data_IF_045410213429
#
_entry.id   IF_045410213429
#
_cell.length_a   1.000
_cell.length_b   1.000
_cell.length_c   1.000
_cell.angle_alpha   90.00
_cell.angle_beta   90.00
_cell.angle_gamma   90.00
#
_symmetry.space_group_name_H-M   'P 1'
#
loop_
_entity.id
_entity.type
_entity.pdbx_description
1 polymer ?
#
# COMPACT_ATOMS: atom_id res chain seq x y z
N UNK A 1 -6.86 5.38 10.31
CA UNK A 1 -6.84 6.24 11.17
C UNK A 1 -6.40 7.69 10.74
N UNK A 2 -5.30 8.16 10.41
CA UNK A 2 -4.86 9.55 9.59
C UNK A 2 -5.99 10.00 8.27
N UNK A 3 -6.16 9.06 7.50
CA UNK A 3 -7.26 9.08 6.37
C UNK A 3 -8.34 9.39 6.59
N UNK A 4 -9.06 9.33 7.99
CA UNK A 4 -10.30 9.38 8.16
C UNK A 4 -10.65 10.66 9.39
N UNK A 5 -9.61 11.09 10.08
CA UNK A 5 -9.23 12.32 10.37
C UNK A 5 -9.28 13.07 9.62
N UNK A 6 -8.53 13.53 8.67
CA UNK A 6 -8.03 14.21 7.74
C UNK A 6 -9.73 14.12 6.69
N UNK A 7 -9.98 13.46 6.58
CA UNK A 7 -11.71 13.51 5.74
C UNK A 7 -12.25 13.68 6.56
N UNK A 8 -12.82 14.03 7.89
CA UNK A 8 -14.21 14.35 8.56
C UNK A 8 -13.11 15.73 9.72
N UNK A 9 -12.17 15.55 9.89
CA UNK A 9 -11.80 16.37 10.55
C UNK A 9 -11.98 16.30 11.97
N UNK A 10 -10.78 16.80 13.12
CA UNK A 10 -10.74 16.13 14.90
C UNK A 10 -11.97 16.69 15.05
N UNK A 11 -13.16 17.45 15.11
CA UNK A 11 -14.21 17.80 16.11
C UNK A 11 -15.36 16.69 15.95
N UNK A 12 -15.51 16.22 14.47
CA UNK A 12 -16.25 15.26 14.11
C UNK A 12 -16.52 14.00 14.90
N UNK A 13 -18.10 13.64 14.98
CA UNK A 13 -17.84 12.16 15.63
C UNK A 13 -17.55 11.00 14.21
N UNK A 14 -16.23 10.51 14.58
CA UNK A 14 -15.66 9.49 13.03
C UNK A 14 -16.21 8.30 13.10
N UNK A 15 -16.14 7.99 12.04
CA UNK A 15 -16.78 6.68 11.68
C UNK A 15 -15.67 5.84 12.18
N UNK A 16 -16.45 4.57 12.93
CA UNK A 16 -15.07 3.45 12.99
C UNK A 16 -14.28 2.96 11.89
N UNK A 17 -13.15 2.85 12.00
CA UNK A 17 -12.30 1.33 11.26
C UNK A 17 -12.86 0.16 11.47
N UNK A 18 -13.73 -0.80 10.43
CA UNK A 18 -14.22 -1.86 10.66
C UNK A 18 -12.68 -3.34 10.61
N UNK A 19 -13.01 -3.82 12.01
CA UNK A 19 -12.19 -4.99 11.29
C UNK A 19 -12.53 -6.36 11.09
N UNK A 20 -12.46 -7.00 9.86
CA UNK A 20 -13.19 -8.40 10.13
C UNK A 20 -11.92 -9.51 9.60
N UNK A 21 -11.96 -10.32 11.21
CA UNK A 21 -11.28 -11.39 10.78
C UNK A 21 -11.41 -12.74 10.31
N UNK A 22 -11.55 -13.87 9.87
CA UNK A 22 -11.98 -14.89 8.96
C UNK A 22 -10.66 -15.80 9.03
N UNK A 23 -11.45 -17.37 9.39
CA UNK A 23 -10.72 -18.12 9.49
C UNK A 23 -11.17 -19.39 8.46
N UNK A 24 -10.46 -19.41 7.57
CA UNK A 24 -10.44 -20.35 6.22
C UNK A 24 -9.83 -21.54 6.73
N UNK A 25 -9.86 -22.71 6.10
CA UNK A 25 -9.06 -23.76 5.65
C UNK A 25 -7.20 -23.32 5.75
N UNK A 26 -7.36 -22.76 4.54
CA UNK A 26 -6.01 -22.26 4.37
C UNK A 26 -5.13 -21.04 4.49
N UNK A 27 -5.98 -19.99 4.99
CA UNK A 27 -5.84 -18.83 5.18
C UNK A 27 -6.35 -18.09 6.32
N UNK A 28 -5.76 -17.68 7.56
CA UNK A 28 -6.55 -16.39 8.00
C UNK A 28 -6.48 -14.95 7.23
N UNK A 29 -7.99 -14.46 7.27
CA UNK A 29 -7.30 -13.17 6.57
C UNK A 29 -8.27 -12.03 7.65
N UNK A 30 -7.59 -11.07 7.81
CA UNK A 30 -8.12 -9.77 8.47
C UNK A 30 -8.29 -8.51 6.97
N UNK A 31 -9.50 -8.11 7.49
CA UNK A 31 -9.93 -7.39 6.38
C UNK A 31 -9.96 -5.73 7.11
N UNK A 32 -9.65 -4.71 7.29
CA UNK A 32 -9.33 -3.67 7.94
C UNK A 32 -9.87 -2.25 6.58
N UNK A 33 -11.11 -1.96 6.92
CA UNK A 33 -11.95 -1.08 6.01
C UNK A 33 -12.11 0.47 6.83
N UNK A 34 -11.85 1.46 6.39
CA UNK A 34 -12.07 2.80 6.84
C UNK A 34 -12.80 3.87 5.58
N UNK A 35 -13.90 5.02 5.96
CA UNK A 35 -14.20 5.89 5.36
C UNK A 35 -13.54 7.10 5.18
N UNK A 36 -12.13 7.11 4.74
CA UNK A 36 -11.46 8.24 4.97
C UNK A 36 -10.85 8.41 3.81
N UNK A 37 -12.46 8.46 2.47
CA UNK A 37 -12.33 9.46 1.58
C UNK A 37 -11.40 8.72 0.33
N UNK A 38 -10.68 7.53 0.46
CA UNK A 38 -10.26 6.63 -0.47
C UNK A 38 -8.60 7.34 -0.92
N UNK A 39 -8.49 6.69 -1.91
CA UNK A 39 -7.32 6.40 -2.94
C UNK A 39 -7.39 6.52 -4.39
N UNK A 40 -6.86 7.86 -5.16
CA UNK A 40 -7.42 7.79 -6.78
C UNK A 40 -6.35 6.58 -7.44
N UNK A 41 -7.39 6.13 -8.21
CA UNK A 41 -6.42 4.79 -9.03
C UNK A 41 -5.05 4.76 -9.72
N UNK A 42 -4.92 6.39 -9.86
CA UNK A 42 -3.82 7.02 -10.40
C UNK A 42 -2.56 7.00 -9.41
N UNK A 43 -3.00 6.35 -7.96
CA UNK A 43 -1.61 6.77 -7.27
C UNK A 43 -1.47 5.40 -6.36
N UNK A 44 -2.80 4.58 -6.41
CA UNK A 44 -2.65 2.58 -6.12
C UNK A 44 -1.17 2.51 -6.46
N UNK A 45 -1.44 2.47 -7.63
CA UNK A 45 -0.06 1.78 -7.73
C UNK A 45 1.43 2.52 -7.11
N UNK A 46 1.36 3.13 -6.70
CA UNK A 46 2.38 3.79 -5.81
C UNK A 46 3.01 3.66 -4.61
N UNK A 47 1.47 3.36 -3.67
CA UNK A 47 1.29 3.24 -1.94
C UNK A 47 2.68 2.38 -1.68
N UNK A 48 2.78 1.50 -2.39
CA UNK A 48 4.01 -0.02 -2.09
C UNK A 48 5.19 0.76 -2.81
N UNK A 49 5.36 1.57 -3.56
CA UNK A 49 6.99 2.28 -3.55
C UNK A 49 7.55 2.77 -2.20
N UNK A 50 7.97 2.35 -1.67
CA UNK A 50 9.56 2.60 -0.83
C UNK A 50 9.77 4.40 -0.71
N UNK A 51 9.72 4.91 0.18
CA UNK A 51 9.44 6.63 0.38
C UNK A 51 8.50 7.41 -0.28
N UNK A 52 7.68 6.05 -0.83
CA UNK A 52 6.05 7.49 -1.37
C UNK A 52 5.44 7.70 0.06
N UNK A 53 4.98 9.22 -0.39
CA UNK A 53 4.28 9.87 1.30
C UNK A 53 2.84 10.98 0.79
N UNK A 54 2.06 11.11 1.17
CA UNK A 54 1.62 12.32 0.96
C UNK A 54 1.87 13.05 2.38
N UNK A 55 1.86 12.51 3.40
CA UNK A 55 2.52 13.65 4.30
C UNK A 55 3.74 14.64 4.24
N UNK A 56 3.84 15.54 4.90
CA UNK A 56 4.87 16.73 4.90
C UNK A 56 5.84 15.46 5.78
N UNK A 57 7.39 15.89 5.19
CA UNK A 57 8.69 15.63 5.91
C UNK A 57 8.38 15.62 7.63
N UNK A 58 8.35 14.39 8.10
CA UNK A 58 8.18 14.33 9.85
C UNK A 58 9.48 15.35 10.17
N UNK A 59 9.30 16.19 11.28
CA UNK A 59 10.21 16.50 12.44
C UNK A 59 11.29 15.62 12.82
N UNK A 60 12.05 15.41 13.03
CA UNK A 60 13.16 14.21 13.22
C UNK A 60 13.59 14.81 14.49
N UNK A 61 12.90 15.87 14.89
CA UNK A 61 13.53 16.38 16.40
C UNK A 61 12.76 15.67 17.37
N UNK A 62 11.48 15.03 17.42
CA UNK A 62 10.71 14.72 18.35
C UNK A 62 10.83 13.94 18.77
N UNK A 63 10.20 13.03 20.01
CA UNK A 63 10.79 11.82 20.58
C UNK A 63 9.63 10.72 20.17
N UNK A 64 8.54 11.29 19.38
CA UNK A 64 7.67 10.23 18.96
C UNK A 64 7.64 10.43 17.19
N UNK A 65 7.95 9.07 16.52
CA UNK A 65 7.42 8.40 15.94
C UNK A 65 6.62 8.70 15.07
N UNK A 66 6.95 9.71 13.60
CA UNK A 66 5.49 10.45 13.23
C UNK A 66 4.78 9.14 12.75
N UNK A 67 3.14 9.80 13.10
CA UNK A 67 2.13 8.84 12.50
C UNK A 67 2.49 8.15 10.32
N UNK A 68 2.59 9.68 10.12
CA UNK A 68 2.98 9.61 8.59
C UNK A 68 4.25 9.93 8.05
N UNK A 69 4.78 10.28 6.91
CA UNK A 69 5.91 10.79 6.45
C UNK A 69 7.68 10.02 6.24
N UNK A 70 7.33 9.18 6.19
CA UNK A 70 8.82 7.98 5.83
C UNK A 70 8.34 7.50 4.66
N UNK A 71 7.15 6.71 4.65
CA UNK A 71 6.60 6.00 3.44
C UNK A 71 7.19 4.68 3.39
N UNK A 72 7.52 4.11 4.36
CA UNK A 72 7.79 2.90 4.78
C UNK A 72 6.93 1.85 5.07
N UNK A 73 5.88 2.13 5.92
CA UNK A 73 4.98 1.21 6.46
C UNK A 73 4.11 0.26 5.76
N UNK A 74 3.83 0.81 4.66
CA UNK A 74 3.10 -0.19 3.51
C UNK A 74 3.79 -1.35 3.05
N UNK A 75 5.14 -0.89 2.35
CA UNK A 75 5.96 -1.75 1.75
C UNK A 75 6.84 -2.81 2.57
N UNK A 76 6.95 -2.01 3.99
CA UNK A 76 7.52 -3.33 4.78
C UNK A 76 6.43 -4.26 5.71
N UNK A 77 5.11 -3.58 5.99
CA UNK A 77 3.56 -4.52 6.08
C UNK A 77 3.46 -5.59 4.88
N UNK A 78 3.87 -5.49 3.85
CA UNK A 78 3.44 -6.30 2.80
C UNK A 78 4.49 -6.97 2.50
N UNK A 79 5.86 -6.88 2.97
CA UNK A 79 7.08 -7.90 3.13
C UNK A 79 7.12 -8.56 4.18
N UNK A 80 6.49 -8.40 5.66
CA UNK A 80 6.14 -8.92 6.57
C UNK A 80 4.89 -10.18 6.29
N UNK A 81 4.06 -9.34 5.59
CA UNK A 81 2.55 -10.96 5.42
C UNK A 81 3.59 -11.78 4.35
N UNK A 82 4.33 -11.66 3.50
CA UNK A 82 4.73 -12.11 2.46
C UNK A 82 5.92 -13.55 2.89
N UNK A 83 6.47 -12.82 3.95
CA UNK A 83 7.49 -13.79 4.40
C UNK A 83 7.34 -15.08 4.59
N UNK A 84 6.02 -15.25 5.61
CA UNK A 84 5.33 -16.48 5.56
C UNK A 84 4.54 -17.17 4.43
N UNK A 85 4.48 -16.38 3.19
CA UNK A 85 3.48 -17.28 1.82
C UNK A 85 2.47 -16.45 2.46
N UNK A 86 1.98 -14.93 2.91
CA UNK A 86 0.79 -14.03 3.04
C UNK A 86 0.83 -13.21 1.75
N UNK A 87 -0.22 -12.02 1.90
CA UNK A 87 0.56 -11.11 1.12
C UNK A 87 -0.45 -9.91 1.78
N UNK A 88 -0.50 -8.84 1.82
CA UNK A 88 -1.23 -7.29 1.96
C UNK A 88 -1.53 -7.21 0.52
N UNK A 89 -3.02 -6.89 1.03
CA UNK A 89 -3.08 -6.27 -0.91
C UNK A 89 -4.28 -4.92 -0.16
N UNK A 90 -4.47 -3.84 -0.74
CA UNK A 90 -5.73 -2.41 -0.53
C UNK A 90 -5.90 -2.14 -2.18
N UNK A 91 -7.52 -2.21 -1.50
CA UNK A 91 -8.29 -1.74 -2.18
C UNK A 91 -9.08 -0.58 -2.25
N UNK A 92 -9.26 0.36 -3.06
CA UNK A 92 -9.79 1.63 -2.54
C UNK A 92 -10.60 2.15 -3.80
N UNK A 93 -11.83 2.55 -3.14
CA UNK A 93 -12.73 3.70 -3.52
C UNK A 93 -12.59 5.24 -3.70
N UNK A 94 -11.62 5.80 -4.40
CA UNK A 94 -11.31 7.43 -3.99
C UNK A 94 -12.82 7.95 -4.19
N UNK A 95 -13.67 8.58 -3.30
CA UNK A 95 -14.80 9.21 -2.76
C UNK A 95 -15.22 8.72 -1.78
N UNK A 96 -14.59 7.54 -1.45
CA UNK A 96 -15.21 6.59 -0.46
C UNK A 96 -14.83 6.16 1.18
N UNK A 97 -13.12 5.34 0.50
CA UNK A 97 -12.78 4.84 2.02
C UNK A 97 -11.91 3.60 1.10
N UNK A 98 -10.83 3.14 1.98
CA UNK A 98 -9.85 2.05 1.78
C UNK A 98 -10.27 0.56 2.63
N UNK A 99 -9.76 -0.48 1.75
CA UNK A 99 -9.67 -1.55 2.30
C UNK A 99 -8.59 -2.20 2.12
N UNK A 100 -7.86 -2.71 3.57
CA UNK A 100 -6.44 -3.25 3.56
C UNK A 100 -6.88 -5.18 3.83
N UNK A 101 -6.26 -5.77 2.94
CA UNK A 101 -6.70 -7.35 3.12
C UNK A 101 -5.31 -7.97 3.69
N UNK A 102 -5.03 -8.63 5.07
CA UNK A 102 -4.13 -9.06 5.28
C UNK A 102 -4.39 -10.54 5.24
N UNK A 103 -3.42 -11.15 4.41
CA UNK A 103 -3.47 -12.72 4.00
C UNK A 103 -2.65 -13.38 4.77
N UNK A 104 -2.81 -14.67 5.93
CA UNK A 104 -1.81 -15.06 6.88
C UNK A 104 -1.87 -16.75 6.21
N UNK A 105 -1.11 -17.47 6.38
CA UNK A 105 -1.11 -18.93 6.35
C UNK A 105 -2.02 -19.61 7.42
N UNK A 106 -3.23 -20.16 7.89
CA UNK A 106 -3.54 -20.74 8.80
C UNK A 106 -3.04 -21.69 9.27
N UNK A 107 -2.39 -22.82 8.75
CA UNK A 107 -1.31 -23.71 8.52
C UNK A 107 -0.13 -23.26 8.77
N UNK A 108 0.29 -23.83 9.95
CA UNK A 108 2.04 -23.61 10.26
C UNK A 108 3.38 -24.49 9.77
N UNK A 109 3.20 -25.17 8.80
CA UNK A 109 3.90 -25.95 7.89
C UNK A 109 3.62 -25.55 6.53
N UNK A 110 3.06 -24.62 6.77
CA UNK A 110 2.75 -23.75 5.10
C UNK A 110 3.25 -22.84 5.06
N UNK A 111 3.97 -22.04 6.04
CA UNK A 111 4.21 -20.87 6.86
C UNK A 111 5.69 -20.94 6.42
N UNK A 112 6.65 -21.30 5.51
CA UNK A 112 7.85 -21.30 5.53
C UNK A 112 8.61 -19.95 5.01
N UNK A 113 9.63 -19.98 5.44
CA UNK A 113 9.94 -18.31 5.05
C UNK A 113 10.76 -18.25 3.45
N UNK A 114 10.12 -16.98 2.94
CA UNK A 114 10.10 -16.94 1.86
C UNK A 114 11.74 -15.84 1.80
N UNK A 115 12.27 -16.17 1.55
CA UNK A 115 14.05 -15.58 1.28
C UNK A 115 14.15 -15.45 -0.23
N UNK A 116 14.68 -14.13 -0.52
CA UNK A 116 15.37 -13.89 -1.69
C UNK A 116 17.11 -14.61 -1.99
N UNK A 117 16.87 -15.42 -3.16
CA UNK A 117 17.67 -15.90 -3.79
C UNK A 117 18.80 -15.11 -5.04
N UNK A 118 19.97 -14.79 -4.87
CA UNK A 118 20.91 -14.46 -5.70
C UNK A 118 20.74 -15.32 -6.93
N UNK A 119 20.40 -15.29 -8.29
CA UNK A 119 20.07 -16.27 -9.13
C UNK A 119 20.56 -15.67 -10.48
N UNK A 120 20.62 -16.50 -11.18
CA UNK A 120 20.86 -15.54 -13.07
C UNK A 120 19.66 -14.75 -13.65
N UNK A 121 18.43 -15.45 -12.79
CA UNK A 121 17.17 -14.38 -12.85
C UNK A 121 17.00 -13.30 -12.06
N UNK A 122 17.32 -12.95 -10.44
CA UNK A 122 17.97 -12.22 -9.93
C UNK A 122 18.74 -11.15 -10.57
N UNK A 123 20.08 -11.63 -11.11
CA UNK A 123 20.92 -10.61 -11.98
C UNK A 123 20.50 -10.18 -12.83
N UNK A 124 19.58 -10.20 -14.18
CA UNK A 124 18.88 -10.04 -14.80
C UNK A 124 17.90 -9.09 -14.43
N UNK A 125 17.22 -9.03 -13.59
CA UNK A 125 16.22 -8.03 -13.11
C UNK A 125 16.79 -6.92 -12.61
N UNK A 126 18.39 -7.19 -12.02
CA UNK A 126 19.24 -5.79 -11.67
C UNK A 126 20.09 -5.33 -12.83
N UNK A 127 20.25 -5.73 -13.87
CA UNK A 127 20.58 -5.41 -15.06
C UNK A 127 20.00 -5.06 -16.35
N UNK A 128 18.75 -5.42 -15.85
CA UNK A 128 17.73 -4.82 -17.48
C UNK A 128 18.05 -3.42 -17.53
N UNK A 129 17.61 -3.04 -18.52
CA UNK A 129 17.88 -1.79 -19.31
C UNK A 129 16.36 -1.24 -19.09
N UNK A 130 15.95 -0.39 -19.32
CA UNK A 130 14.60 -0.09 -19.09
C UNK A 130 14.06 -0.09 -20.80
N UNK A 131 12.88 -1.13 -20.53
CA UNK A 131 12.42 -0.55 -22.10
C UNK A 131 11.60 0.15 -22.76
N UNK A 132 10.93 -0.17 -23.90
CA UNK A 132 10.31 0.80 -24.56
C UNK A 132 8.82 0.48 -23.78
N UNK A 133 7.40 1.17 -24.13
CA UNK A 133 6.11 0.93 -22.94
C UNK A 133 5.62 0.18 -24.81
N UNK A 134 4.91 -1.21 -23.97
CA UNK A 134 4.46 -2.36 -24.80
C UNK A 134 3.05 -1.80 -25.57
N UNK A 135 2.73 -0.81 -24.77
CA UNK A 135 1.25 -0.15 -25.12
C UNK A 135 1.50 1.21 -25.08
N UNK A 136 0.36 1.60 -26.29
CA UNK A 136 0.31 3.22 -26.44
C UNK A 136 -0.11 4.11 -25.57
N UNK A 137 0.84 5.15 -25.70
CA UNK A 137 0.46 6.10 -24.60
C UNK A 137 -0.68 7.47 -25.06
N UNK A 138 -1.22 8.05 -24.54
CA UNK A 138 -1.54 9.01 -25.18
C UNK A 138 -0.53 10.57 -25.26
N UNK A 139 -0.96 11.16 -26.62
CA UNK A 139 0.14 12.22 -26.84
C UNK A 139 -0.19 13.26 -25.84
N UNK A 140 0.71 13.89 -25.21
CA UNK A 140 0.84 15.06 -23.86
C UNK A 140 -0.31 16.07 -24.64
N UNK A 141 -1.25 16.18 -24.26
CA UNK A 141 -1.88 17.32 -24.63
C UNK A 141 -1.29 18.61 -24.85
N UNK A 142 -1.30 19.22 -26.04
CA UNK A 142 -0.81 20.20 -26.88
C UNK A 142 -1.73 21.28 -26.74
N UNK A 143 -2.92 21.30 -25.94
CA UNK A 143 -3.48 22.48 -25.76
C UNK A 143 -3.06 23.64 -25.13
N UNK A 144 -2.60 24.18 -25.68
CA UNK A 144 -1.80 25.74 -25.57
C UNK A 144 -3.26 26.47 -25.28
N UNK A 145 -4.50 26.93 -24.13
CA UNK A 145 -5.79 27.82 -23.83
C UNK A 145 -5.21 28.89 -24.13
N UNK A 146 -4.22 29.40 -24.61
CA UNK A 146 -4.18 30.97 -24.68
C UNK A 146 -4.13 30.99 -26.09
N UNK A 147 -5.18 30.71 -26.92
CA UNK A 147 -5.21 31.41 -28.35
C UNK A 147 -6.99 32.06 -28.23
#
# INVERSE_FOLDING_TARGET
MRATIEHYGEFAKLPPVEVLATLGNEDLTIRLSDTGGGISRNAIDQIFRYTYTTAPPPDMAGYNAPLAGLGYGLPLSRLYARYFHGDLTVISMEGYGTEAFLYVKALPYKASEKLPTYSTSSHRNLTMSRQAADWAYGFPDTHDKNK
#
